data_IF_549930106191
#
_entry.id   IF_549930106191
#
_cell.length_a   1.000
_cell.length_b   1.000
_cell.length_c   1.000
_cell.angle_alpha   90.00
_cell.angle_beta   90.00
_cell.angle_gamma   90.00
#
_symmetry.space_group_name_H-M   'P 1'
#
loop_
_entity.id
_entity.type
_entity.pdbx_description
1 polymer ?
#
# COMPACT_ATOMS: atom_id res chain seq x y z
N UNK A 1 10.30 0.47 23.49
CA UNK A 1 10.80 -0.01 22.47
C UNK A 1 11.65 0.87 21.55
N UNK A 2 12.51 0.82 21.00
CA UNK A 2 13.63 2.04 20.62
C UNK A 2 13.25 1.70 18.89
N UNK A 3 13.07 3.10 18.28
CA UNK A 3 13.07 2.97 16.82
C UNK A 3 14.03 2.39 16.52
N UNK A 4 14.05 1.36 15.47
CA UNK A 4 15.12 0.88 15.08
C UNK A 4 15.57 1.28 13.17
N UNK A 5 15.92 2.41 13.35
CA UNK A 5 16.29 3.46 12.14
C UNK A 5 16.59 2.34 10.57
N UNK A 6 17.60 1.32 11.13
CA UNK A 6 17.97 0.52 10.06
C UNK A 6 16.13 -0.18 9.21
N UNK A 7 15.25 -0.79 10.42
CA UNK A 7 14.27 -1.13 9.78
C UNK A 7 13.29 -0.30 9.57
N UNK A 8 12.61 0.45 10.04
CA UNK A 8 11.93 2.07 9.00
C UNK A 8 12.91 2.28 7.88
N UNK A 9 14.22 2.10 7.49
CA UNK A 9 14.80 2.60 6.20
C UNK A 9 14.46 1.83 5.15
N UNK A 10 14.33 0.22 5.96
CA UNK A 10 14.04 -0.87 4.98
C UNK A 10 12.58 -0.85 4.68
N UNK A 11 11.38 -0.17 5.69
CA UNK A 11 10.21 -0.54 5.37
C UNK A 11 10.01 0.64 4.29
N UNK A 12 10.21 1.62 4.65
CA UNK A 12 10.35 3.02 3.44
C UNK A 12 10.64 2.43 2.23
N UNK A 13 12.22 1.80 1.61
CA UNK A 13 11.96 1.68 0.54
C UNK A 13 11.45 0.57 0.01
N UNK A 14 10.99 -0.38 1.22
CA UNK A 14 10.14 -1.55 0.51
C UNK A 14 8.87 -1.16 -0.18
N UNK A 15 8.12 -0.20 0.77
CA UNK A 15 6.95 0.54 0.00
C UNK A 15 7.17 1.55 -0.82
N UNK A 16 8.36 1.99 -0.92
CA UNK A 16 8.38 2.95 -2.42
C UNK A 16 8.94 1.67 -3.75
N UNK A 17 9.49 1.01 -3.52
CA UNK A 17 9.38 0.16 -4.45
C UNK A 17 8.48 -0.87 -4.60
N UNK A 18 7.12 -1.06 -4.00
CA UNK A 18 6.23 -1.45 -4.32
C UNK A 18 5.21 -0.77 -5.00
N UNK A 19 4.96 0.80 -4.30
CA UNK A 19 4.16 1.71 -4.66
C UNK A 19 4.82 1.87 -6.59
N UNK A 20 6.17 1.78 -6.94
CA UNK A 20 6.63 1.92 -8.30
C UNK A 20 6.09 0.88 -9.13
N UNK A 21 6.22 -0.30 -8.34
CA UNK A 21 5.63 -1.29 -9.12
C UNK A 21 4.19 -1.10 -9.53
N UNK A 22 3.11 -0.98 -8.89
CA UNK A 22 1.51 -0.61 -8.72
C UNK A 22 1.58 0.11 -10.08
N UNK A 23 2.58 1.58 -10.29
CA UNK A 23 2.63 2.15 -11.14
C UNK A 23 2.74 1.51 -12.54
N UNK A 24 4.01 0.70 -12.51
CA UNK A 24 4.20 0.03 -13.51
C UNK A 24 3.26 -1.00 -13.72
N UNK A 25 2.32 -1.60 -13.16
CA UNK A 25 1.41 -2.81 -12.92
C UNK A 25 0.45 -2.08 -13.58
N UNK A 26 -0.34 -0.68 -13.48
CA UNK A 26 -1.09 -0.13 -13.74
C UNK A 26 -1.02 0.11 -15.67
N UNK A 27 0.04 1.03 -15.99
CA UNK A 27 0.40 1.26 -16.82
C UNK A 27 0.23 0.03 -18.15
N UNK A 28 1.38 -1.12 -17.63
CA UNK A 28 1.05 -2.30 -17.98
C UNK A 28 -0.51 -3.57 -18.34
N UNK A 29 -0.88 -3.45 -17.29
CA UNK A 29 -2.91 -3.83 -17.59
C UNK A 29 -3.04 -2.74 -19.07
N UNK A 30 -3.19 -1.19 -18.45
CA UNK A 30 -3.70 -0.55 -19.72
C UNK A 30 -3.02 -0.92 -20.67
N UNK A 31 -2.26 -1.46 -21.42
CA UNK A 31 -1.51 -1.52 -22.75
C UNK A 31 -1.98 -3.10 -23.12
N UNK A 32 -2.15 -4.17 -22.24
CA UNK A 32 -2.50 -5.44 -22.11
C UNK A 32 -4.47 -5.31 -22.29
N UNK A 33 -4.90 -4.60 -22.07
CA UNK A 33 -6.21 -4.31 -22.06
C UNK A 33 -6.76 -3.44 -23.77
N UNK A 34 -5.95 -2.96 -24.05
CA UNK A 34 -5.84 -2.36 -25.38
C UNK A 34 -5.57 -3.33 -26.35
N UNK A 35 -4.66 -4.19 -26.04
CA UNK A 35 -4.03 -5.32 -27.46
C UNK A 35 -5.35 -6.49 -27.35
N UNK A 36 -5.87 -6.73 -26.07
CA UNK A 36 -7.23 -8.14 -26.40
C UNK A 36 -8.22 -7.07 -26.83
N UNK A 37 -8.21 -5.09 -27.09
CA UNK A 37 -9.66 -4.68 -27.47
C UNK A 37 -10.79 -5.03 -26.63
N UNK A 38 -10.36 -4.91 -25.52
CA UNK A 38 -11.14 -4.42 -23.93
C UNK A 38 -11.15 -3.35 -23.13
N UNK A 39 -11.63 -2.72 -23.80
CA UNK A 39 -12.28 -1.05 -22.84
C UNK A 39 -12.66 -1.53 -21.22
N UNK A 40 -11.76 -1.37 -20.65
CA UNK A 40 -12.24 -1.86 -19.01
C UNK A 40 -11.55 -0.17 -17.56
N UNK A 41 -11.80 -0.43 -16.87
CA UNK A 41 -11.19 0.79 -16.05
C UNK A 41 -10.14 -0.24 -15.04
N UNK A 42 -10.60 -1.60 -14.94
CA UNK A 42 -9.67 -2.47 -14.23
C UNK A 42 -8.40 -2.19 -14.18
N UNK A 43 -7.30 -1.22 -15.01
CA UNK A 43 -6.38 -0.83 -14.81
C UNK A 43 -5.79 -0.17 -13.96
N UNK A 44 -6.82 0.98 -13.80
CA UNK A 44 -6.92 1.35 -12.59
C UNK A 44 -6.77 1.22 -11.16
N UNK A 45 -7.24 -0.25 -11.07
CA UNK A 45 -7.10 -0.28 -9.60
C UNK A 45 -5.98 -1.02 -9.08
N UNK A 46 -4.98 -1.28 -9.56
CA UNK A 46 -3.38 -1.39 -9.34
C UNK A 46 -2.95 0.38 -8.91
N UNK A 47 -3.10 1.18 -9.73
CA UNK A 47 -3.15 2.70 -9.19
C UNK A 47 -3.91 3.26 -7.88
N UNK A 48 -5.17 2.75 -7.54
CA UNK A 48 -6.13 2.86 -6.61
C UNK A 48 -4.85 2.16 -5.15
N UNK A 49 -4.74 0.95 -5.53
CA UNK A 49 -2.88 0.23 -4.50
C UNK A 49 -2.57 1.15 -4.36
N UNK A 50 -1.73 1.85 -5.13
CA UNK A 50 -0.43 2.30 -4.90
C UNK A 50 -0.99 3.81 -3.82
N UNK A 51 -1.83 4.32 -4.30
CA UNK A 51 -2.86 5.22 -3.02
C UNK A 51 -3.28 4.95 -1.58
N UNK A 52 -3.51 3.57 -1.43
CA UNK A 52 -3.85 3.03 -0.01
C UNK A 52 -2.50 2.50 0.31
N UNK A 53 -1.23 2.17 0.22
CA UNK A 53 -0.27 1.79 0.16
C UNK A 53 0.27 3.04 0.50
N UNK A 54 0.23 4.49 -0.10
CA UNK A 54 0.68 5.94 0.60
C UNK A 54 0.20 6.31 1.78
N UNK A 55 -1.01 5.65 1.36
CA UNK A 55 -1.83 6.19 2.74
C UNK A 55 -1.65 5.06 4.02
N UNK A 56 -1.31 4.20 4.00
CA UNK A 56 -0.55 3.42 5.04
C UNK A 56 0.97 3.50 5.58
N UNK A 57 1.15 4.10 3.92
CA UNK A 57 2.56 4.50 4.69
C UNK A 57 2.93 6.11 5.73
N UNK A 58 1.71 6.47 4.94
CA UNK A 58 1.60 7.70 5.86
C UNK A 58 1.25 7.81 7.53
N UNK A 59 0.42 6.88 7.42
CA UNK A 59 -0.05 5.97 9.26
C UNK A 59 0.91 5.29 10.08
N UNK A 60 2.36 4.80 8.79
CA UNK A 60 2.95 4.17 9.59
C UNK A 60 4.44 5.62 10.24
N UNK A 61 4.46 6.48 9.51
CA UNK A 61 5.33 7.75 9.83
C UNK A 61 4.96 8.62 10.78
N UNK A 62 3.62 9.06 10.57
CA UNK A 62 2.77 9.90 11.78
C UNK A 62 2.97 9.97 13.03
N UNK A 63 3.08 8.78 13.65
CA UNK A 63 3.15 8.43 15.09
C UNK A 63 4.61 8.85 15.36
N UNK A 64 5.50 7.95 14.29
CA UNK A 64 7.02 8.55 14.55
C UNK A 64 7.28 10.04 14.68
N UNK A 65 6.96 10.84 13.53
CA UNK A 65 6.86 12.27 13.84
C UNK A 65 5.95 12.66 15.12
N UNK A 66 5.06 12.55 15.32
CA UNK A 66 4.55 13.52 16.59
C UNK A 66 4.78 12.92 17.91
N UNK A 67 5.59 12.10 18.01
CA UNK A 67 6.16 11.21 19.19
C UNK A 67 7.19 10.33 19.00
N UNK A 68 8.52 11.03 18.86
CA UNK A 68 9.56 10.98 18.91
C UNK A 68 10.62 9.90 19.40
N UNK A 69 9.73 9.69 21.26
CA UNK A 69 10.02 9.05 21.95
C UNK A 69 8.77 8.23 22.65
N UNK A 70 8.99 6.81 23.10
CA UNK A 70 7.93 5.92 23.36
C UNK A 70 7.42 6.12 24.95
N UNK A 71 6.82 6.77 25.67
CA UNK A 71 6.43 6.66 27.25
C UNK A 71 5.60 5.69 27.33
N UNK A 72 5.80 4.21 27.56
CA UNK A 72 4.86 3.87 28.52
C UNK A 72 3.54 4.02 29.36
N UNK A 73 4.29 5.10 30.11
CA UNK A 73 3.05 5.40 30.97
C UNK A 73 1.84 5.66 30.10
N UNK A 74 1.83 6.42 29.03
CA UNK A 74 1.32 7.11 28.68
C UNK A 74 0.03 6.72 27.49
N UNK A 75 -1.00 5.80 28.39
CA UNK A 75 -2.07 5.06 27.65
C UNK A 75 -2.83 5.64 26.17
N UNK A 76 -2.78 7.10 26.03
CA UNK A 76 -2.90 7.81 25.03
C UNK A 76 -2.44 7.57 23.73
N UNK A 77 -0.93 7.74 24.24
CA UNK A 77 0.19 7.43 23.09
C UNK A 77 0.08 6.34 22.64
N UNK A 78 -0.54 4.94 23.59
CA UNK A 78 0.08 3.91 22.75
C UNK A 78 -1.66 3.27 22.26
N UNK A 79 -2.52 4.03 22.45
CA UNK A 79 -3.93 4.31 21.80
C UNK A 79 -3.62 4.57 20.57
N UNK A 80 -3.03 5.56 20.54
CA UNK A 80 -2.88 6.33 19.16
C UNK A 80 -2.03 5.65 18.06
N UNK A 81 -0.69 4.61 18.83
CA UNK A 81 -0.43 4.28 18.08
C UNK A 81 -0.68 2.88 17.31
N UNK A 82 -1.71 2.33 18.49
CA UNK A 82 -2.26 1.18 17.83
C UNK A 82 -3.43 1.39 17.02
N UNK A 83 -4.10 2.43 16.51
CA UNK A 83 -4.74 2.49 15.42
C UNK A 83 -4.44 2.77 14.39
N UNK A 84 -3.06 3.84 14.36
CA UNK A 84 -2.49 3.78 13.27
C UNK A 84 -1.38 2.90 12.72
N UNK A 85 -1.07 2.08 13.49
CA UNK A 85 -0.51 0.59 13.57
C UNK A 85 -1.96 -0.37 12.27
N UNK A 86 -2.87 0.11 12.73
CA UNK A 86 -4.00 -1.15 12.34
C UNK A 86 -4.13 -0.49 11.33
N UNK A 87 -4.47 1.42 11.14
CA UNK A 87 -4.43 1.65 9.43
C UNK A 87 -3.20 1.76 8.41
N UNK A 88 -2.43 1.83 9.08
CA UNK A 88 -1.37 1.30 7.99
C UNK A 88 -1.31 -0.14 7.27
N UNK A 89 -1.86 -1.09 8.41
CA UNK A 89 -1.59 -2.71 8.34
C UNK A 89 -2.93 -2.94 7.32
N UNK A 90 -4.32 -1.70 7.38
CA UNK A 90 -5.13 -2.10 6.66
C UNK A 90 -5.01 -1.08 4.95
N UNK A 91 -4.44 -0.40 4.88
CA UNK A 91 -3.75 0.25 3.93
C UNK A 91 -2.97 -0.64 2.98
N UNK A 92 -1.72 -1.24 3.49
CA UNK A 92 -1.34 -2.15 2.93
C UNK A 92 -1.93 -3.50 2.32
N UNK A 93 -2.79 -4.16 3.15
CA UNK A 93 -3.75 -4.72 2.81
C UNK A 93 -4.41 -4.84 0.91
N UNK A 94 -5.11 -3.42 1.71
CA UNK A 94 -6.00 -3.19 0.27
C UNK A 94 -5.14 -2.94 -0.87
N UNK A 95 -4.25 -2.10 -0.55
CA UNK A 95 -3.15 -2.17 -1.42
C UNK A 95 -2.95 -3.25 -2.38
N UNK A 96 -2.94 -4.40 -1.77
CA UNK A 96 -2.47 -5.64 -2.03
C UNK A 96 -3.86 -5.93 -2.75
N UNK A 97 -5.19 -6.41 -1.91
CA UNK A 97 -6.28 -6.85 -2.28
C UNK A 97 -6.85 -6.50 -3.73
N UNK A 98 -6.88 -5.33 -3.68
CA UNK A 98 -7.20 -4.89 -5.47
C UNK A 98 -6.33 -4.87 -6.08
N UNK A 99 -5.64 -4.70 -5.85
CA UNK A 99 -4.07 -5.31 -7.28
C UNK A 99 -4.36 -6.64 -7.52
N UNK A 100 -4.30 -7.40 -7.08
CA UNK A 100 -4.83 -9.00 -7.07
C UNK A 100 -6.23 -9.12 -7.47
N UNK A 101 -7.20 -8.03 -7.20
CA UNK A 101 -8.55 -8.58 -8.02
C UNK A 101 -8.33 -7.87 -9.23
N UNK A 102 -7.30 -6.77 -10.17
CA UNK A 102 -7.58 -6.64 -11.08
C UNK A 102 -6.36 -7.52 -12.13
N UNK A 103 -5.46 -8.22 -12.09
CA UNK A 103 -5.00 -9.72 -12.48
C UNK A 103 -5.72 -10.75 -12.32
N UNK A 104 -6.53 -11.05 -11.47
CA UNK A 104 -7.86 -11.97 -11.71
C UNK A 104 -8.84 -11.74 -12.55
N UNK A 105 -9.16 -10.79 -12.62
CA UNK A 105 -9.89 -10.38 -13.75
C UNK A 105 -9.76 -10.33 -15.14
N UNK A 106 -8.13 -9.65 -15.49
CA UNK A 106 -7.34 -9.68 -16.76
C UNK A 106 -7.23 -11.29 -16.78
N UNK A 107 -6.65 -12.13 -16.08
CA UNK A 107 -6.67 -13.67 -16.15
C UNK A 107 -7.63 -14.93 -16.77
N UNK A 108 -8.86 -13.94 -16.31
CA UNK A 108 -10.19 -14.77 -16.37
C UNK A 108 -10.27 -14.01 -17.73
N UNK A 109 -10.22 -13.00 -18.52
CA UNK A 109 -10.72 -12.44 -19.31
C UNK A 109 -9.72 -13.31 -20.73
N UNK A 110 -8.58 -13.58 -20.54
CA UNK A 110 -7.46 -14.00 -21.51
C UNK A 110 -7.60 -15.56 -21.35
N UNK A 111 -7.99 -15.95 -20.19
CA UNK A 111 -8.29 -17.49 -20.14
C UNK A 111 -9.10 -18.16 -21.34
N UNK A 112 -9.96 -17.23 -21.10
CA UNK A 112 -11.37 -18.09 -21.87
C UNK A 112 -10.85 -17.85 -23.59
#
# INVERSE_FOLDING_TARGET
MEVSIPAELLFAVAVALFGVSFLYYSRILKRLLAIIRRPSVIWALPLAGAIFLGLGALFHFLPLAIYPRLDPSRTDQLMQICQSRSLEAAGIFLAGFISIIAGLVYTRWTSR
#
